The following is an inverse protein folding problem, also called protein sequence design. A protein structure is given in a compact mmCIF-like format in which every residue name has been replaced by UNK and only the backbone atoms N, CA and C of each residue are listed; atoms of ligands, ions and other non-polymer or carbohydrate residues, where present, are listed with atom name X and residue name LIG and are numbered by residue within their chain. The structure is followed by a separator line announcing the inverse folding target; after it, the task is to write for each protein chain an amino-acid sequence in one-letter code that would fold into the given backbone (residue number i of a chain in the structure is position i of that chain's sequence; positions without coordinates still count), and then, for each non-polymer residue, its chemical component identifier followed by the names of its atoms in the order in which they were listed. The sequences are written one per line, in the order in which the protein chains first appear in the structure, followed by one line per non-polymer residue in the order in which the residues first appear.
data_IF_199929208029
#
_entry.id   IF_199929208029
#
_cell.length_a   1.000
_cell.length_b   1.000
_cell.length_c   1.000
_cell.angle_alpha   90.00
_cell.angle_beta   90.00
_cell.angle_gamma   90.00
#
_symmetry.space_group_name_H-M   'P 1'
#
loop_
_entity.id
_entity.type
_entity.pdbx_description
1 polymer ?
#
# COMPACT_ATOMS: atom_id res chain seq x y z
N UNK A 1 4.16 28.00 11.34
CA UNK A 1 4.61 26.99 10.46
C UNK A 1 4.88 27.91 8.94
N UNK A 2 5.90 28.07 8.67
CA UNK A 2 6.01 28.69 6.96
C UNK A 2 5.26 27.82 6.24
N UNK A 3 4.26 28.53 5.63
CA UNK A 3 3.83 28.30 4.06
C UNK A 3 4.94 27.46 3.23
N UNK A 4 4.66 26.57 2.90
CA UNK A 4 5.66 26.32 2.25
C UNK A 4 4.83 26.03 0.73
N UNK A 5 5.62 26.81 -0.23
CA UNK A 5 5.04 26.41 -1.50
C UNK A 5 4.14 25.25 -2.14
N UNK A 6 3.21 24.45 -2.61
CA UNK A 6 2.30 23.49 -2.47
C UNK A 6 3.48 22.59 -3.90
N UNK A 7 3.90 21.26 -3.26
CA UNK A 7 4.83 20.59 -4.58
C UNK A 7 3.98 20.78 -6.01
N UNK A 8 4.55 21.13 -6.87
CA UNK A 8 3.65 20.94 -7.95
C UNK A 8 4.22 19.65 -8.53
N UNK A 9 3.53 19.21 -10.06
CA UNK A 9 2.99 17.72 -10.65
C UNK A 9 4.33 16.99 -10.43
N UNK A 10 5.68 17.97 -10.94
CA UNK A 10 6.80 17.12 -11.30
C UNK A 10 7.60 16.41 -9.74
N UNK A 11 7.10 17.18 -8.53
CA UNK A 11 7.49 16.60 -7.24
C UNK A 11 6.02 15.44 -6.89
N UNK A 12 5.10 15.72 -7.47
CA UNK A 12 4.50 14.49 -6.92
C UNK A 12 4.70 13.59 -7.31
N UNK A 13 5.15 13.45 -8.81
CA UNK A 13 5.65 11.93 -9.70
C UNK A 13 7.54 11.81 -9.24
N UNK A 14 8.13 12.76 -8.73
CA UNK A 14 9.31 12.26 -7.84
C UNK A 14 9.30 11.75 -6.96
N UNK A 15 8.28 12.30 -6.00
CA UNK A 15 7.79 11.30 -4.82
C UNK A 15 7.16 10.38 -4.71
N UNK A 16 6.39 9.85 -5.51
CA UNK A 16 5.93 8.25 -6.39
C UNK A 16 7.00 7.43 -6.57
N UNK A 17 7.61 8.36 -7.34
CA UNK A 17 9.35 7.49 -7.69
C UNK A 17 9.98 7.23 -6.86
N UNK A 18 10.41 7.49 -6.04
CA UNK A 18 11.07 7.86 -4.10
C UNK A 18 10.56 6.60 -3.99
N UNK A 19 9.11 6.61 -3.65
CA UNK A 19 8.02 5.88 -2.28
C UNK A 19 8.50 4.33 -2.82
N UNK A 20 8.26 3.66 -4.52
CA UNK A 20 8.71 2.82 -5.19
C UNK A 20 9.60 2.23 -5.37
N UNK A 21 11.11 3.38 -5.10
CA UNK A 21 12.40 3.00 -5.12
C UNK A 21 12.52 2.47 -3.73
N UNK A 22 12.21 3.15 -2.82
CA UNK A 22 12.39 2.27 -1.10
C UNK A 22 11.43 1.19 -1.01
N UNK A 23 10.71 1.01 -1.42
CA UNK A 23 9.76 -0.08 -1.74
C UNK A 23 10.34 -1.88 -1.69
N UNK A 24 11.15 -1.24 -3.11
CA UNK A 24 11.78 -1.99 -4.35
C UNK A 24 13.38 -2.02 -3.18
N UNK A 25 13.47 -0.83 -2.78
CA UNK A 25 14.94 -1.79 -2.65
C UNK A 25 15.02 -2.65 -1.17
N UNK A 26 14.10 -2.02 -0.05
CA UNK A 26 13.14 -2.78 0.94
C UNK A 26 13.21 -3.91 0.75
N UNK A 27 12.48 -4.59 -0.37
CA UNK A 27 11.97 -5.56 -1.00
C UNK A 27 13.51 -6.79 -1.29
N UNK A 28 14.13 -6.01 -2.21
CA UNK A 28 15.59 -6.38 -2.11
C UNK A 28 16.66 -6.75 -1.21
N UNK A 29 16.39 -6.07 -0.02
CA UNK A 29 17.58 -6.39 1.12
C UNK A 29 16.90 -6.95 1.96
N UNK A 30 15.06 -7.27 2.05
CA UNK A 30 14.74 -8.15 2.63
C UNK A 30 15.03 -9.46 2.15
N UNK A 31 14.74 -9.91 0.78
CA UNK A 31 15.03 -11.22 0.26
C UNK A 31 16.44 -11.54 0.12
N UNK A 32 17.41 -10.75 0.07
CA UNK A 32 18.94 -11.32 0.73
C UNK A 32 18.77 -11.97 2.04
N UNK A 33 18.19 -11.38 2.89
CA UNK A 33 18.35 -11.53 4.28
C UNK A 33 17.13 -12.63 4.55
N UNK A 34 16.57 -13.53 3.97
CA UNK A 34 15.29 -14.16 3.85
C UNK A 34 15.52 -15.51 4.03
N UNK A 35 17.11 -15.94 3.26
CA UNK A 35 17.68 -17.29 3.00
C UNK A 35 18.57 -17.54 4.36
N UNK A 36 18.83 -16.29 5.23
CA UNK A 36 19.85 -16.63 6.34
C UNK A 36 18.88 -17.18 7.61
N UNK A 37 19.76 -18.39 7.96
CA UNK A 37 19.10 -18.62 9.26
C UNK A 37 19.30 -18.42 10.74
N UNK A 38 18.70 -18.21 11.89
CA UNK A 38 18.99 -17.82 12.63
C UNK A 38 18.30 -16.59 13.63
N UNK A 39 18.42 -16.03 14.92
CA UNK A 39 18.16 -14.93 15.75
C UNK A 39 18.24 -13.53 14.86
N UNK A 40 19.86 -13.85 14.28
CA UNK A 40 20.35 -12.65 13.97
C UNK A 40 19.87 -12.51 12.85
N UNK A 41 19.84 -13.13 12.37
CA UNK A 41 18.80 -12.89 10.94
C UNK A 41 17.97 -12.16 10.79
N UNK A 42 16.84 -13.37 12.09
CA UNK A 42 15.54 -12.81 12.15
C UNK A 42 15.46 -11.14 12.65
N UNK A 43 16.35 -10.58 13.74
CA UNK A 43 16.41 -9.28 14.16
C UNK A 43 16.51 -8.13 13.36
N UNK A 44 17.54 -8.78 12.58
CA UNK A 44 17.82 -7.85 11.34
C UNK A 44 16.87 -7.76 10.50
N UNK A 45 16.20 -8.48 9.82
CA UNK A 45 15.31 -8.18 8.96
C UNK A 45 14.01 -7.42 9.90
N UNK A 46 13.50 -7.74 10.68
CA UNK A 46 12.59 -6.89 11.65
C UNK A 46 13.03 -5.99 11.54
N UNK A 47 14.32 -5.42 12.33
CA UNK A 47 14.76 -3.81 11.94
C UNK A 47 14.74 -2.83 10.88
N UNK A 48 15.34 -3.85 9.66
CA UNK A 48 15.14 -3.34 8.35
C UNK A 48 13.80 -3.20 7.99
N UNK A 49 12.85 -3.55 8.30
CA UNK A 49 11.50 -3.64 7.62
C UNK A 49 10.81 -2.71 8.81
N UNK A 50 10.98 -2.41 10.03
CA UNK A 50 10.74 -1.43 11.02
C UNK A 50 10.85 -0.29 10.45
N UNK A 51 12.80 0.57 9.94
CA UNK A 51 13.51 1.58 9.45
C UNK A 51 12.46 1.64 8.21
N UNK A 52 12.34 0.65 7.32
CA UNK A 52 11.93 0.97 6.02
C UNK A 52 10.28 1.57 6.37
N UNK A 53 10.00 1.32 6.92
CA UNK A 53 8.01 1.86 7.41
C UNK A 53 8.26 3.09 8.17
N UNK A 54 9.10 3.44 9.19
CA UNK A 54 9.75 4.83 9.42
C UNK A 54 9.93 5.56 8.42
N UNK A 55 10.74 5.22 7.67
CA UNK A 55 11.04 6.31 6.24
C UNK A 55 9.75 6.56 5.79
N UNK A 56 9.21 5.42 5.26
CA UNK A 56 7.96 5.22 4.02
C UNK A 56 6.75 6.69 4.73
N UNK A 57 6.82 6.23 6.61
CA UNK A 57 6.00 7.01 7.18
C UNK A 57 6.33 8.51 6.95
N UNK A 58 7.65 9.08 7.38
CA UNK A 58 8.48 10.66 7.80
C UNK A 58 8.28 11.42 6.27
N UNK A 59 8.11 9.94 5.29
CA UNK A 59 8.24 10.67 3.93
C UNK A 59 6.80 11.06 3.18
N UNK A 60 5.93 10.51 3.79
CA UNK A 60 4.52 10.68 3.82
C UNK A 60 3.90 11.84 4.21
N UNK A 61 4.32 11.91 5.73
CA UNK A 61 4.13 12.89 6.82
C UNK A 61 4.36 14.33 6.33
N UNK A 62 5.55 14.56 5.64
CA UNK A 62 6.23 15.63 4.87
C UNK A 62 5.67 16.00 4.14
N UNK A 63 5.62 15.32 3.13
CA UNK A 63 4.29 15.49 2.15
C UNK A 63 3.09 15.93 2.12
N UNK A 64 2.33 15.52 3.17
CA UNK A 64 1.16 15.58 3.70
C UNK A 64 0.87 16.99 4.26
N UNK A 65 2.37 17.41 4.84
CA UNK A 65 2.39 18.72 5.42
C UNK A 65 2.21 19.65 4.58
N UNK A 66 2.37 19.22 3.24
CA UNK A 66 2.82 20.79 2.08
C UNK A 66 2.08 20.78 1.14
N UNK A 67 0.87 20.21 1.33
CA UNK A 67 -0.99 20.37 0.37
C UNK A 67 -1.42 20.91 0.81
N UNK A 68 -1.91 21.41 -0.07
CA UNK A 68 -2.98 22.70 0.24
C UNK A 68 -4.21 21.75 0.34
N UNK A 69 -5.68 22.49 1.11
CA UNK A 69 -6.70 21.87 1.44
C UNK A 69 -7.27 20.88 0.71
N UNK A 70 -7.63 21.27 -0.90
CA UNK A 70 -8.22 20.83 -1.55
C UNK A 70 -7.65 19.50 -1.83
N UNK A 71 -6.14 19.19 -2.32
CA UNK A 71 -5.42 18.34 -2.61
C UNK A 71 -5.56 17.23 -1.84
N UNK A 72 -5.50 17.75 -0.07
CA UNK A 72 -6.05 17.09 1.45
C UNK A 72 -7.11 16.51 1.11
N UNK A 73 -8.37 17.19 0.86
CA UNK A 73 -9.96 16.77 0.48
C UNK A 73 -10.09 16.00 -0.13
N UNK A 74 -9.08 15.60 -1.47
CA UNK A 74 -9.59 14.66 -2.36
C UNK A 74 -8.85 13.63 -1.80
N UNK A 75 -8.09 13.01 -1.29
CA UNK A 75 -7.21 12.67 -0.64
C UNK A 75 -8.10 11.71 0.57
N UNK A 76 -8.93 12.03 1.01
CA UNK A 76 -9.60 12.04 2.47
C UNK A 76 -10.57 11.67 1.49
N UNK A 77 -11.65 12.03 0.49
CA UNK A 77 -12.50 11.82 -0.10
C UNK A 77 -12.48 10.24 -0.72
N UNK A 78 -11.13 10.22 -1.67
CA UNK A 78 -10.62 9.32 -1.83
C UNK A 78 -10.19 8.06 -0.98
N UNK A 79 -9.93 8.21 0.22
CA UNK A 79 -9.56 7.14 0.57
C UNK A 79 -10.91 6.79 1.28
N UNK A 80 -11.70 7.76 1.97
CA UNK A 80 -12.90 7.02 2.51
C UNK A 80 -14.41 6.12 1.21
N UNK A 81 -14.37 6.35 0.00
CA UNK A 81 -15.25 6.27 -1.01
C UNK A 81 -14.24 5.06 -1.45
N UNK A 82 -13.33 5.30 -2.08
CA UNK A 82 -13.09 4.78 -2.86
C UNK A 82 -11.71 3.17 -2.37
N UNK A 83 -11.41 3.91 -1.46
CA UNK A 83 -10.36 2.88 -0.48
C UNK A 83 -11.17 1.81 0.25
N UNK A 84 -12.36 2.70 0.77
CA UNK A 84 -13.15 1.03 1.78
C UNK A 84 -13.75 0.59 0.96
N UNK A 85 -14.39 1.27 -0.46
CA UNK A 85 -15.35 0.28 -1.41
C UNK A 85 -14.47 -1.09 -1.98
N UNK A 86 -12.93 -0.64 -2.06
CA UNK A 86 -11.97 -1.71 -2.35
C UNK A 86 -11.94 -2.47 -1.15
N UNK A 87 -11.59 -2.01 -0.10
CA UNK A 87 -12.16 -2.79 1.22
C UNK A 87 -13.17 -3.90 1.31
N UNK A 88 -14.30 -3.54 0.45
CA UNK A 88 -15.80 -4.25 0.83
C UNK A 88 -15.63 -5.41 -0.06
N UNK A 89 -15.33 -5.32 -0.93
CA UNK A 89 -14.78 -6.15 -2.53
C UNK A 89 -14.56 -7.54 -1.97
N UNK A 90 -13.01 -6.89 -1.22
CA UNK A 90 -12.27 -7.74 -0.50
C UNK A 90 -12.60 -9.07 0.17
N UNK A 91 -13.60 -7.98 1.33
CA UNK A 91 -14.36 -9.14 2.28
C UNK A 91 -15.66 -9.87 1.86
N UNK A 92 -16.16 -9.15 1.01
CA UNK A 92 -16.77 -10.07 0.03
C UNK A 92 -16.25 -11.40 -0.15
N UNK A 93 -15.26 -11.40 -1.13
CA UNK A 93 -14.02 -11.95 -1.70
C UNK A 93 -13.76 -12.95 -0.66
N UNK A 94 -13.48 -12.60 0.62
CA UNK A 94 -13.09 -13.34 1.70
C UNK A 94 -14.26 -14.38 2.16
N UNK A 95 -15.29 -13.73 2.39
CA UNK A 95 -16.94 -14.56 2.62
C UNK A 95 -17.07 -15.38 1.77
N UNK A 96 -16.78 -15.11 0.29
CA UNK A 96 -17.42 -16.12 -0.92
C UNK A 96 -16.61 -17.29 -0.96
N UNK A 97 -15.02 -17.28 -0.52
CA UNK A 97 -14.08 -18.26 -0.65
C UNK A 97 -14.22 -18.82 0.76
N UNK A 98 -14.45 -18.19 1.94
CA UNK A 98 -14.36 -19.10 2.41
C UNK A 98 -16.03 -20.05 3.18
N UNK A 99 -17.11 -19.57 2.12
CA UNK A 99 -18.50 -20.32 2.35
C UNK A 99 -18.59 -21.27 1.74
N UNK A 100 -17.47 -21.51 0.28
CA UNK A 100 -17.74 -21.92 -0.62
C UNK A 100 -15.69 -22.67 -0.58
N UNK A 101 -15.40 -23.03 0.52
CA UNK A 101 -13.86 -23.74 0.25
C UNK A 101 -13.92 -24.56 -0.51
N UNK A 102 -14.86 -26.05 -0.34
CA UNK A 102 -14.58 -27.24 -0.69
C UNK A 102 -14.82 -26.90 -2.68
N UNK A 103 -15.46 -25.87 -3.04
CA UNK A 103 -15.85 -25.78 -4.52
C UNK A 103 -14.07 -24.58 -5.06
N UNK A 104 -13.98 -24.48 -4.35
CA UNK A 104 -12.66 -23.68 -4.90
C UNK A 104 -11.25 -24.15 -5.04
N UNK A 105 -11.09 -24.43 -6.04
CA UNK A 105 -9.35 -24.61 -5.92
C UNK A 105 -8.64 -23.29 -6.04
N UNK A 106 -7.45 -23.31 -5.11
CA UNK A 106 -6.66 -21.71 -4.83
C UNK A 106 -5.65 -22.14 -6.30
N UNK A 107 -5.25 -21.62 -6.94
CA UNK A 107 -3.92 -21.31 -7.82
C UNK A 107 -2.77 -21.60 -6.99
N UNK A 108 -1.83 -22.21 -7.31
CA UNK A 108 -1.06 -22.70 -6.87
C UNK A 108 0.13 -21.69 -6.85
N UNK A 109 -0.01 -20.68 -7.86
CA UNK A 109 0.92 -19.54 -7.81
C UNK A 109 0.63 -18.58 -6.36
N UNK A 110 -0.44 -18.65 -5.59
CA UNK A 110 -0.24 -17.77 -4.48
C UNK A 110 -0.05 -18.54 -3.54
N UNK A 111 1.04 -19.65 -3.46
CA UNK A 111 1.80 -20.27 -2.68
C UNK A 111 0.83 -21.23 -1.86
N UNK A 112 1.61 -22.19 -1.07
CA UNK A 112 0.74 -23.48 -0.95
C UNK A 112 0.96 -23.27 0.98
N UNK A 113 1.76 -22.45 1.27
CA UNK A 113 2.00 -22.06 2.98
C UNK A 113 1.02 -21.22 4.00
N UNK A 114 0.33 -21.60 4.76
CA UNK A 114 -0.25 -20.48 5.13
C UNK A 114 0.18 -19.48 5.38
N UNK A 115 1.12 -18.91 5.11
CA UNK A 115 2.00 -17.68 5.31
C UNK A 115 1.68 -16.57 3.88
N UNK A 116 2.53 -17.53 2.76
CA UNK A 116 1.89 -17.41 1.33
C UNK A 116 0.75 -17.10 1.14
N UNK A 117 -0.35 -17.80 1.48
CA UNK A 117 -1.61 -17.31 1.35
C UNK A 117 -1.78 -15.90 2.29
N UNK A 118 -1.39 -15.96 3.36
CA UNK A 118 -1.73 -14.65 3.79
C UNK A 118 -1.22 -13.49 3.57
N UNK A 119 -0.21 -13.48 3.22
CA UNK A 119 0.14 -12.32 2.33
C UNK A 119 -0.31 -12.67 1.25
N UNK A 120 -0.53 -13.29 0.20
CA UNK A 120 -1.89 -13.24 -0.80
C UNK A 120 -3.49 -12.56 -0.49
N UNK A 121 -3.19 -12.36 0.44
CA UNK A 121 -4.67 -12.04 0.69
C UNK A 121 -4.72 -10.46 1.38
N UNK A 122 -3.56 -10.26 1.87
CA UNK A 122 -2.83 -8.76 2.46
C UNK A 122 -2.74 -8.12 0.85
N UNK A 123 -2.06 -8.74 0.41
CA UNK A 123 -1.66 -7.82 -1.27
C UNK A 123 -2.79 -7.73 -1.68
N UNK A 124 -3.72 -8.66 -1.99
CA UNK A 124 -4.91 -8.29 -2.90
C UNK A 124 -5.81 -6.96 -2.15
N UNK A 125 -6.16 -7.35 -0.82
CA UNK A 125 -6.97 -6.26 -0.13
C UNK A 125 -6.16 -4.63 -0.08
N UNK A 126 -4.82 -4.54 -0.29
CA UNK A 126 -4.18 -3.57 -0.46
C UNK A 126 -4.44 -2.88 -1.84
N UNK A 127 -4.49 -3.85 -2.70
CA UNK A 127 -4.23 -3.54 -3.85
C UNK A 127 -5.89 -2.89 -4.56
N UNK A 128 -6.85 -3.65 -4.65
CA UNK A 128 -8.19 -3.54 -4.17
C UNK A 128 -8.00 -1.82 -3.52
N UNK A 129 -8.03 -2.10 -2.18
CA UNK A 129 -8.30 -0.55 -1.93
C UNK A 129 -7.62 0.52 -2.58
N UNK A 130 -6.51 0.81 -3.21
CA UNK A 130 -5.55 1.33 -3.94
C UNK A 130 -6.28 1.50 -5.26
N UNK A 131 -6.51 0.24 -6.01
CA UNK A 131 -7.73 0.56 -7.00
C UNK A 131 -8.38 1.65 -6.61
N UNK A 132 -9.82 1.31 -6.17
CA UNK A 132 -10.50 1.58 -6.17
C UNK A 132 -10.39 3.37 -5.23
N UNK A 133 -9.23 3.66 -4.65
CA UNK A 133 -8.69 5.02 -3.87
C UNK A 133 -8.30 5.76 -5.61
N UNK A 134 -7.43 4.76 -6.12
CA UNK A 134 -7.07 5.67 -7.52
C UNK A 134 -8.24 5.91 -8.44
N UNK A 135 -9.26 5.07 -8.43
CA UNK A 135 -10.84 5.80 -9.56
C UNK A 135 -11.28 6.85 -8.83
N UNK A 136 -11.33 6.50 -7.26
CA UNK A 136 -12.41 7.65 -6.68
C UNK A 136 -11.58 9.37 -6.42
N UNK A 137 -10.06 8.88 -6.45
CA UNK A 137 -8.97 10.27 -6.29
C UNK A 137 -8.73 10.82 -8.12
N UNK A 138 -9.24 10.01 -9.30
CA UNK A 138 -9.51 10.66 -10.28
C UNK A 138 -10.99 11.17 -10.99
N UNK A 139 -11.98 10.55 -10.10
CA UNK A 139 -13.37 10.87 -10.44
C UNK A 139 -13.40 12.36 -9.46
N UNK A 140 -12.91 12.71 -8.33
CA UNK A 140 -12.73 13.77 -7.73
C UNK A 140 -12.19 14.99 -8.78
N UNK A 141 -11.11 15.07 -9.24
CA UNK A 141 -10.75 16.08 -10.16
C UNK A 141 -11.87 16.16 -11.38
N UNK A 142 -12.24 15.05 -11.88
CA UNK A 142 -13.24 15.11 -13.56
C UNK A 142 -14.20 15.91 -13.06
N UNK A 143 -15.02 15.80 -12.10
CA UNK A 143 -15.75 16.21 -11.58
C UNK A 143 -16.05 17.74 -11.20
N UNK A 144 -14.69 18.74 -10.96
CA UNK A 144 -14.56 19.67 -10.77
C UNK A 144 -13.17 20.61 -12.20
N UNK A 145 -13.61 19.76 -12.92
CA UNK A 145 -12.82 20.67 -14.11
C UNK A 145 -14.87 21.56 -14.70
#
# INVERSE_FOLDING_TARGET
MKSMKPPGPKSAVALFGLIVLIGFLGGLANGFMADRPGSGAFWATTTLTVVMMVVVLGVAFWWWSRLDEAAREAHKWAWYWGGSMGMLVSIVLMMVLTARAVDIEVPANLGETPIDLFAAGVTLTVGLQLIGYGLAWVWWWLGRR
#
